data_IF_655272452387
#
_entry.id   IF_655272452387
#
_cell.length_a   1.000
_cell.length_b   1.000
_cell.length_c   1.000
_cell.angle_alpha   90.00
_cell.angle_beta   90.00
_cell.angle_gamma   90.00
#
_symmetry.space_group_name_H-M   'P 1'
#
loop_
_entity.id
_entity.type
_entity.pdbx_description
1 polymer ?
#
# COMPACT_ATOMS: atom_id res chain seq x y z
N UNK A 1 44.65 10.19 -50.71
CA UNK A 1 42.99 9.97 -50.53
C UNK A 1 43.09 9.64 -48.84
N UNK A 2 42.79 10.62 -48.32
CA UNK A 2 42.36 10.22 -46.86
C UNK A 2 41.31 9.81 -46.06
N UNK A 3 40.95 8.61 -45.90
CA UNK A 3 39.86 8.43 -45.03
C UNK A 3 39.33 9.24 -43.69
N UNK A 4 38.12 10.42 -44.15
CA UNK A 4 37.32 11.02 -43.28
C UNK A 4 36.92 10.13 -41.88
N UNK A 5 36.82 10.55 -41.35
CA UNK A 5 36.08 10.22 -39.71
C UNK A 5 35.05 11.01 -39.29
N UNK A 6 34.01 10.47 -39.09
CA UNK A 6 32.73 11.25 -39.09
C UNK A 6 32.06 10.83 -37.59
N UNK A 7 32.51 11.76 -37.01
CA UNK A 7 31.94 11.87 -35.07
C UNK A 7 30.86 12.18 -35.05
N UNK A 8 29.84 11.40 -34.77
CA UNK A 8 28.96 11.26 -34.31
C UNK A 8 28.79 11.46 -32.82
N UNK A 9 28.47 13.34 -32.66
CA UNK A 9 28.05 13.62 -31.11
C UNK A 9 27.16 13.43 -30.78
N UNK A 10 27.07 12.36 -29.96
CA UNK A 10 25.62 11.70 -28.97
C UNK A 10 25.67 13.46 -28.06
N UNK A 11 25.09 14.13 -27.99
CA UNK A 11 24.75 15.18 -27.24
C UNK A 11 23.87 14.96 -26.29
N UNK A 12 23.66 14.19 -25.00
CA UNK A 12 23.51 14.21 -23.68
C UNK A 12 23.08 15.46 -23.62
N UNK A 13 21.48 15.64 -24.49
CA UNK A 13 21.14 16.95 -23.79
C UNK A 13 20.14 16.00 -22.81
N UNK A 14 20.23 16.62 -21.63
CA UNK A 14 19.78 16.55 -20.24
C UNK A 14 18.42 17.02 -20.63
N UNK A 15 16.66 16.56 -20.89
CA UNK A 15 15.63 16.96 -20.63
C UNK A 15 16.10 17.53 -18.59
N UNK A 16 15.91 18.81 -18.59
CA UNK A 16 15.46 19.38 -17.31
C UNK A 16 14.12 18.48 -16.95
N UNK A 17 14.11 17.31 -16.49
CA UNK A 17 13.11 16.43 -15.92
C UNK A 17 12.11 17.39 -14.95
N UNK A 18 11.68 18.61 -15.31
CA UNK A 18 10.61 18.89 -14.90
C UNK A 18 9.01 18.57 -14.81
N UNK A 19 9.40 17.00 -14.14
CA UNK A 19 8.13 15.98 -14.48
C UNK A 19 7.95 15.90 -13.10
N UNK A 20 7.14 17.06 -12.71
CA UNK A 20 6.53 17.39 -11.31
C UNK A 20 5.30 17.22 -11.94
N UNK A 21 4.70 16.37 -12.69
CA UNK A 21 3.40 16.45 -13.40
C UNK A 21 2.68 15.00 -12.53
N UNK A 22 1.76 15.85 -11.20
CA UNK A 22 1.30 15.34 -10.53
C UNK A 22 0.30 13.84 -10.98
N UNK A 23 0.18 12.66 -10.70
CA UNK A 23 -0.09 11.62 -10.94
C UNK A 23 0.01 10.45 -9.95
N UNK A 24 -1.09 9.75 -9.82
CA UNK A 24 -1.19 8.32 -8.94
C UNK A 24 -0.61 7.07 -10.15
N UNK A 25 0.64 7.56 -10.94
CA UNK A 25 1.26 6.74 -11.48
C UNK A 25 2.60 6.42 -10.75
N UNK A 26 3.11 5.04 -10.72
CA UNK A 26 4.62 4.71 -10.08
C UNK A 26 5.16 4.06 -11.24
N UNK A 27 6.72 4.37 -11.27
CA UNK A 27 7.44 3.14 -12.06
C UNK A 27 8.55 2.74 -10.80
N UNK A 28 9.12 1.62 -11.30
CA UNK A 28 9.57 0.47 -10.59
C UNK A 28 10.86 -0.15 -11.20
N UNK A 29 11.97 -0.49 -11.01
CA UNK A 29 12.86 -1.48 -11.24
C UNK A 29 12.87 -2.10 -9.86
N UNK A 30 13.00 -4.00 -10.34
CA UNK A 30 13.88 -4.76 -9.63
C UNK A 30 14.70 -5.95 -9.57
N UNK A 31 15.29 -6.40 -9.20
CA UNK A 31 15.77 -7.90 -9.45
C UNK A 31 14.79 -9.44 -8.83
N UNK A 32 15.08 -10.28 -9.47
CA UNK A 32 14.16 -11.29 -9.04
C UNK A 32 15.03 -12.55 -8.95
N UNK A 33 14.80 -13.29 -8.19
CA UNK A 33 15.44 -14.69 -8.06
C UNK A 33 14.64 -15.41 -8.95
N UNK A 34 14.44 -16.21 -9.62
CA UNK A 34 13.67 -16.93 -10.00
C UNK A 34 13.93 -18.66 -9.82
N UNK A 35 13.02 -19.48 -9.33
CA UNK A 35 13.23 -20.64 -9.38
C UNK A 35 12.20 -21.65 -9.76
N UNK A 36 12.16 -23.20 -10.35
CA UNK A 36 11.30 -23.93 -10.50
C UNK A 36 10.35 -24.27 -9.24
N UNK A 37 9.40 -24.25 -9.74
CA UNK A 37 8.54 -25.41 -8.46
C UNK A 37 8.35 -26.66 -8.75
N UNK A 38 7.86 -27.64 -10.27
CA UNK A 38 7.62 -28.60 -10.26
C UNK A 38 8.72 -29.53 -11.17
N UNK A 39 9.97 -29.15 -11.10
CA UNK A 39 11.00 -29.63 -12.14
C UNK A 39 12.02 -30.84 -11.36
N UNK A 40 12.19 -31.76 -12.23
CA UNK A 40 13.29 -33.05 -11.88
C UNK A 40 14.90 -32.70 -11.65
N UNK A 41 14.79 -31.39 -12.23
CA UNK A 41 16.26 -30.56 -12.25
C UNK A 41 15.96 -29.19 -11.59
N UNK A 42 16.96 -29.34 -10.39
CA UNK A 42 16.42 -28.12 -9.27
C UNK A 42 17.58 -27.19 -10.61
N UNK A 43 17.13 -25.96 -10.80
CA UNK A 43 17.58 -24.73 -11.30
C UNK A 43 17.47 -23.43 -10.94
N UNK A 44 17.60 -22.27 -10.71
CA UNK A 44 17.09 -21.29 -10.10
C UNK A 44 18.60 -20.14 -11.13
N UNK A 45 17.74 -18.70 -11.15
CA UNK A 45 18.28 -17.40 -12.06
C UNK A 45 18.05 -16.34 -11.37
N UNK A 46 19.23 -15.64 -11.76
CA UNK A 46 18.37 -14.11 -11.47
C UNK A 46 17.82 -12.79 -13.01
N UNK A 47 17.24 -12.75 -12.31
CA UNK A 47 16.32 -11.64 -13.26
C UNK A 47 16.11 -10.26 -12.87
N UNK A 48 16.02 -9.56 -13.77
CA UNK A 48 15.84 -8.02 -13.37
C UNK A 48 14.05 -7.86 -14.49
N UNK A 49 13.70 -6.95 -13.67
CA UNK A 49 11.90 -6.33 -14.20
C UNK A 49 11.89 -4.83 -13.72
N UNK A 50 11.52 -4.25 -14.85
CA UNK A 50 10.79 -2.98 -14.78
C UNK A 50 9.16 -3.21 -14.69
N UNK A 51 8.46 -1.77 -13.76
CA UNK A 51 7.10 -2.00 -13.51
C UNK A 51 6.68 -0.61 -13.93
N UNK A 52 5.39 -0.42 -14.26
CA UNK A 52 4.87 0.82 -14.30
C UNK A 52 3.62 0.64 -14.09
N UNK A 53 3.27 1.10 -12.77
CA UNK A 53 1.79 0.91 -12.09
C UNK A 53 0.98 2.06 -11.99
N UNK A 54 -0.86 2.09 -11.99
CA UNK A 54 -1.64 3.07 -11.34
C UNK A 54 -2.52 2.50 -10.53
N UNK A 55 -2.59 3.67 -9.69
CA UNK A 55 -3.03 3.95 -8.44
C UNK A 55 -4.58 4.25 -9.03
N UNK A 56 -5.43 3.71 -8.83
CA UNK A 56 -6.94 3.83 -9.47
C UNK A 56 -7.75 4.52 -7.91
N UNK A 57 -7.65 3.40 -6.82
CA UNK A 57 -8.36 3.67 -5.41
C UNK A 57 -6.90 3.50 -4.29
N UNK A 58 -7.17 4.12 -3.45
CA UNK A 58 -6.38 4.00 -1.87
C UNK A 58 -6.11 2.74 -2.18
N UNK A 59 -6.75 1.43 -2.47
CA UNK A 59 -6.07 0.05 -1.77
C UNK A 59 -6.11 -1.10 -3.11
N UNK A 60 -5.93 -0.54 -4.36
CA UNK A 60 -6.28 -1.21 -5.60
C UNK A 60 -5.54 0.02 -6.73
N UNK A 61 -4.28 -0.99 -7.44
CA UNK A 61 -3.47 -0.59 -8.54
C UNK A 61 -3.72 -1.33 -9.54
N UNK A 62 -3.24 -0.87 -10.58
CA UNK A 62 -2.99 -1.84 -11.64
C UNK A 62 -1.54 -2.06 -12.46
N UNK A 63 -0.50 -2.70 -12.25
CA UNK A 63 0.87 -2.91 -12.48
C UNK A 63 0.61 -3.81 -13.75
N UNK A 64 1.61 -3.00 -14.73
CA UNK A 64 2.31 -4.05 -15.48
C UNK A 64 3.81 -4.01 -15.84
N UNK A 65 4.49 -5.23 -15.99
CA UNK A 65 5.97 -4.88 -15.62
C UNK A 65 6.07 -5.96 -16.89
N UNK A 66 8.01 -5.34 -17.69
CA UNK A 66 8.41 -6.32 -17.88
C UNK A 66 10.14 -6.76 -17.79
N UNK A 67 10.23 -8.17 -17.64
CA UNK A 67 12.03 -8.34 -17.44
C UNK A 67 12.29 -9.42 -17.91
N UNK A 68 13.31 -9.49 -17.59
CA UNK A 68 14.53 -10.67 -18.05
C UNK A 68 13.99 -11.94 -16.61
N UNK A 69 13.80 -13.20 -16.75
CA UNK A 69 14.07 -13.78 -15.55
C UNK A 69 14.80 -15.03 -15.29
N UNK A 70 15.63 -14.55 -16.39
CA UNK A 70 17.25 -15.76 -15.80
C UNK A 70 17.39 -16.64 -17.33
N UNK A 71 18.00 -17.13 -17.35
CA UNK A 71 18.46 -18.29 -18.14
C UNK A 71 18.13 -19.76 -17.01
N UNK A 72 17.32 -20.38 -17.43
CA UNK A 72 16.68 -21.65 -16.84
C UNK A 72 16.91 -23.13 -17.82
N UNK A 73 17.31 -23.80 -17.24
CA UNK A 73 17.52 -25.17 -17.89
C UNK A 73 16.27 -26.27 -17.70
N UNK A 74 15.83 -26.15 -18.78
CA UNK A 74 14.04 -26.26 -19.46
C UNK A 74 14.19 -27.88 -19.54
N UNK A 75 13.61 -29.25 -19.43
CA UNK A 75 13.26 -30.34 -20.00
C UNK A 75 12.40 -30.17 -21.09
N UNK A 76 13.11 -30.24 -22.19
CA UNK A 76 12.46 -30.50 -23.40
C UNK A 76 11.82 -32.01 -23.34
N UNK A 77 10.58 -32.03 -23.28
CA UNK A 77 10.25 -33.63 -23.62
C UNK A 77 10.29 -33.92 -24.98
N UNK A 78 11.13 -35.13 -25.49
CA UNK A 78 11.00 -35.73 -26.66
C UNK A 78 10.68 -37.08 -26.86
N UNK A 79 10.10 -37.47 -28.46
CA UNK A 79 9.71 -38.55 -28.82
C UNK A 79 10.66 -39.71 -27.76
N UNK A 80 11.56 -39.63 -27.76
CA UNK A 80 12.75 -41.18 -27.41
C UNK A 80 13.29 -40.63 -26.01
N UNK A 81 13.89 -39.09 -25.90
CA UNK A 81 14.33 -38.24 -24.75
C UNK A 81 14.36 -37.28 -24.45
N UNK A 82 14.18 -37.17 -23.14
CA UNK A 82 14.14 -35.50 -22.96
C UNK A 82 15.61 -35.11 -22.92
N UNK A 83 15.49 -33.45 -23.53
CA UNK A 83 16.78 -32.93 -24.02
C UNK A 83 16.60 -31.49 -22.47
N UNK A 84 17.66 -31.07 -22.30
CA UNK A 84 17.70 -29.76 -21.04
C UNK A 84 18.58 -28.83 -22.22
N UNK A 85 17.68 -27.56 -22.72
CA UNK A 85 18.03 -26.46 -23.33
C UNK A 85 17.93 -25.20 -21.94
N UNK A 86 19.34 -24.95 -22.17
CA UNK A 86 19.09 -23.42 -21.56
C UNK A 86 18.36 -22.56 -21.78
N UNK A 87 17.01 -21.36 -21.48
CA UNK A 87 16.48 -21.26 -22.25
C UNK A 87 16.18 -19.32 -21.64
N UNK A 88 16.68 -18.78 -22.00
CA UNK A 88 16.70 -17.01 -21.57
C UNK A 88 15.02 -16.71 -21.73
N UNK A 89 14.64 -16.70 -20.30
CA UNK A 89 12.69 -16.08 -20.40
C UNK A 89 12.92 -14.67 -20.31
N UNK A 90 12.13 -14.44 -21.41
CA UNK A 90 11.53 -12.59 -21.50
C UNK A 90 10.21 -12.59 -20.98
N UNK A 91 9.99 -12.27 -20.33
CA UNK A 91 8.22 -12.02 -20.09
C UNK A 91 7.30 -10.51 -19.89
N UNK A 92 6.06 -10.47 -20.09
CA UNK A 92 5.40 -9.11 -19.81
C UNK A 92 4.32 -9.69 -19.52
N UNK A 93 3.71 -9.24 -18.05
CA UNK A 93 2.84 -9.23 -16.74
C UNK A 93 1.86 -8.12 -17.15
N UNK A 94 0.83 -8.17 -16.69
CA UNK A 94 0.03 -7.39 -16.12
C UNK A 94 -1.08 -7.95 -14.99
N UNK A 95 -1.21 -7.46 -13.98
CA UNK A 95 -1.41 -7.46 -12.29
C UNK A 95 -2.29 -6.73 -12.16
N UNK A 96 -3.45 -7.08 -11.18
CA UNK A 96 -4.34 -6.24 -10.43
C UNK A 96 -3.60 -6.17 -8.76
N UNK A 97 -3.95 -5.29 -7.93
CA UNK A 97 -2.54 -5.33 -6.98
C UNK A 97 -3.85 -4.46 -5.65
N UNK A 98 -3.90 -5.18 -4.81
CA UNK A 98 -4.87 -5.03 -3.34
C UNK A 98 -3.52 -4.53 -2.53
N UNK A 99 -3.77 -3.53 -1.89
CA UNK A 99 -2.73 -3.20 -0.71
C UNK A 99 -3.74 -3.08 0.55
N UNK A 100 -2.90 -3.43 1.77
CA UNK A 100 -3.72 -3.40 3.08
C UNK A 100 -2.34 -2.31 3.79
N UNK A 101 -2.81 -1.46 4.13
CA UNK A 101 -2.12 -0.41 5.10
C UNK A 101 -2.13 -0.99 6.42
N UNK A 102 -0.84 -1.83 6.73
CA UNK A 102 -0.31 -2.13 8.05
C UNK A 102 0.32 -1.27 9.22
N UNK A 103 0.82 -0.56 8.54
CA UNK A 103 1.48 1.07 9.06
C UNK A 103 1.55 2.00 8.50
N UNK A 104 1.95 3.01 8.74
CA UNK A 104 2.64 4.02 7.84
C UNK A 104 3.91 3.73 7.08
N UNK A 105 4.03 2.87 7.23
CA UNK A 105 5.43 2.53 6.68
C UNK A 105 5.19 1.47 5.90
N UNK A 106 4.51 0.26 6.14
CA UNK A 106 4.71 -1.02 6.01
C UNK A 106 2.83 -1.66 5.38
N UNK A 107 2.80 -1.88 3.91
CA UNK A 107 1.69 -2.10 3.49
C UNK A 107 2.24 -3.44 2.75
N UNK A 108 0.79 -4.16 3.22
CA UNK A 108 0.48 -5.87 2.74
C UNK A 108 0.00 -5.76 1.69
N UNK A 109 1.04 -6.49 0.36
CA UNK A 109 0.33 -6.24 -0.81
C UNK A 109 0.08 -7.38 -1.53
N UNK A 110 -1.22 -7.97 -1.88
CA UNK A 110 -1.48 -9.16 -2.80
C UNK A 110 -2.30 -8.69 -4.06
N UNK A 111 -2.07 -9.59 -5.47
CA UNK A 111 -2.48 -9.52 -6.20
C UNK A 111 -2.63 -10.60 -7.09
N UNK A 112 -3.49 -10.97 -8.41
CA UNK A 112 -3.86 -11.59 -9.57
C UNK A 112 -3.21 -11.03 -10.58
N UNK A 113 -3.16 -11.93 -12.27
CA UNK A 113 -2.54 -11.36 -12.73
C UNK A 113 -2.07 -12.48 -14.26
N UNK A 114 -1.85 -12.35 -15.21
CA UNK A 114 -1.49 -12.76 -16.41
C UNK A 114 0.03 -12.42 -16.96
N UNK A 115 0.89 -13.56 -17.42
CA UNK A 115 1.89 -12.99 -17.47
C UNK A 115 2.25 -13.74 -19.05
N UNK A 116 2.42 -13.15 -20.53
CA UNK A 116 2.55 -13.13 -21.42
C UNK A 116 4.01 -13.89 -21.65
N UNK A 117 4.38 -15.20 -22.21
CA UNK A 117 5.93 -15.50 -22.42
C UNK A 117 5.71 -15.66 -23.98
N UNK A 118 6.36 -15.63 -25.28
CA UNK A 118 6.49 -16.46 -26.53
C UNK A 118 4.98 -16.33 -27.27
N UNK A 119 4.31 -15.43 -26.57
CA UNK A 119 2.79 -15.45 -27.35
C UNK A 119 1.79 -16.69 -26.21
N UNK A 120 2.19 -17.38 -24.86
CA UNK A 120 1.48 -18.07 -24.47
C UNK A 120 1.03 -17.42 -23.04
N UNK A 121 -0.06 -17.37 -22.54
CA UNK A 121 -0.44 -16.76 -21.06
C UNK A 121 -0.44 -17.07 -20.29
N UNK A 122 0.51 -17.33 -19.03
CA UNK A 122 0.23 -18.35 -17.97
C UNK A 122 -0.33 -17.06 -16.87
N UNK A 123 -1.57 -17.76 -16.03
CA UNK A 123 -1.54 -17.24 -14.33
C UNK A 123 -0.94 -16.43 -13.81
N UNK A 124 -0.88 -15.25 -12.87
CA UNK A 124 0.17 -15.21 -12.15
C UNK A 124 -0.67 -14.69 -10.71
N UNK A 125 -0.05 -14.90 -9.81
CA UNK A 125 -0.47 -14.60 -8.33
C UNK A 125 0.49 -13.83 -7.56
N UNK A 126 0.58 -13.05 -6.88
CA UNK A 126 1.82 -12.20 -6.34
C UNK A 126 1.37 -11.66 -4.83
N UNK A 127 2.31 -11.75 -4.31
CA UNK A 127 2.10 -11.69 -2.43
C UNK A 127 3.34 -10.75 -1.88
N UNK A 128 3.24 -10.11 -1.01
CA UNK A 128 4.44 -8.72 -0.33
C UNK A 128 4.62 -8.45 0.45
N UNK A 129 5.36 -7.86 0.56
CA UNK A 129 5.28 -5.96 1.59
C UNK A 129 6.11 -4.92 1.20
N UNK A 130 5.51 -3.69 1.27
CA UNK A 130 5.74 -2.78 0.77
C UNK A 130 6.18 -1.63 1.53
N UNK A 131 7.58 -1.20 1.83
CA UNK A 131 8.03 -0.16 2.98
C UNK A 131 8.01 0.96 2.07
N UNK A 132 7.34 2.05 2.45
CA UNK A 132 7.38 3.33 2.40
C UNK A 132 8.40 4.42 3.54
N UNK A 133 9.82 4.08 2.44
CA UNK A 133 10.50 5.16 3.50
C UNK A 133 10.44 6.73 2.91
N UNK A 134 9.59 7.16 1.82
CA UNK A 134 9.52 8.59 1.71
C UNK A 134 8.22 8.60 0.69
N UNK A 135 7.22 9.94 0.95
CA UNK A 135 6.30 9.66 0.15
C UNK A 135 6.55 9.71 -1.64
N UNK A 136 7.89 9.46 -2.04
CA UNK A 136 7.96 9.16 -3.53
C UNK A 136 9.04 8.60 -4.04
N UNK A 137 9.45 7.41 -2.64
CA UNK A 137 9.71 5.90 -2.56
C UNK A 137 9.49 4.86 -1.89
N UNK A 138 8.99 3.63 -2.52
CA UNK A 138 8.65 2.71 -1.70
C UNK A 138 9.54 1.40 -2.18
N UNK A 139 9.76 0.48 -1.09
CA UNK A 139 10.70 -0.57 -1.33
C UNK A 139 10.07 -1.82 -1.20
N UNK A 140 9.61 -2.51 -2.26
CA UNK A 140 8.91 -3.66 -2.67
C UNK A 140 9.71 -5.14 -2.46
N UNK A 141 9.47 -5.88 -1.56
CA UNK A 141 10.05 -6.98 -1.60
C UNK A 141 8.39 -8.19 -1.61
N UNK A 142 8.67 -8.99 -2.45
CA UNK A 142 7.67 -10.19 -3.00
C UNK A 142 7.79 -11.30 -3.66
N UNK A 143 7.07 -12.32 -3.42
CA UNK A 143 7.11 -13.48 -4.27
C UNK A 143 5.87 -13.72 -5.18
N UNK A 144 6.42 -13.81 -6.45
CA UNK A 144 5.11 -14.42 -7.44
C UNK A 144 5.74 -15.52 -7.71
N UNK A 145 4.52 -16.53 -8.01
CA UNK A 145 3.83 -17.67 -8.40
C UNK A 145 3.35 -17.59 -9.83
N UNK A 146 3.94 -18.30 -10.42
CA UNK A 146 3.39 -18.08 -11.83
C UNK A 146 3.37 -19.78 -12.65
N UNK A 147 1.53 -20.31 -12.92
CA UNK A 147 1.46 -21.24 -13.09
C UNK A 147 1.00 -21.43 -14.41
N UNK A 148 2.17 -22.39 -14.94
CA UNK A 148 1.95 -22.29 -16.37
C UNK A 148 1.15 -23.44 -16.67
N UNK A 149 0.94 -23.85 -18.10
CA UNK A 149 0.23 -24.85 -18.84
C UNK A 149 0.81 -26.39 -18.35
N UNK A 150 2.09 -26.20 -18.56
CA UNK A 150 2.63 -27.56 -18.13
C UNK A 150 3.46 -27.02 -16.48
N UNK A 151 3.29 -27.99 -16.12
CA UNK A 151 3.85 -27.88 -14.64
C UNK A 151 4.91 -27.77 -14.45
N UNK A 152 6.02 -28.43 -15.05
CA UNK A 152 7.86 -28.30 -15.48
C UNK A 152 8.11 -26.95 -15.70
N UNK A 153 6.94 -25.60 -16.16
CA UNK A 153 7.07 -24.43 -16.44
C UNK A 153 6.68 -23.78 -15.21
N UNK A 154 5.76 -24.36 -14.30
CA UNK A 154 5.78 -23.42 -12.96
C UNK A 154 7.28 -22.98 -12.27
N UNK A 155 6.93 -21.58 -12.45
CA UNK A 155 7.69 -20.56 -11.46
C UNK A 155 7.54 -20.33 -9.94
N UNK A 156 8.74 -19.75 -9.64
CA UNK A 156 8.51 -18.83 -8.49
C UNK A 156 9.76 -18.04 -8.29
N UNK A 157 9.07 -16.86 -7.78
CA UNK A 157 10.61 -15.99 -8.05
C UNK A 157 9.61 -14.76 -6.50
N UNK A 158 11.12 -14.85 -6.51
CA UNK A 158 11.27 -13.73 -4.92
C UNK A 158 12.42 -12.34 -5.45
N UNK A 159 11.45 -11.41 -5.42
CA UNK A 159 11.83 -9.96 -5.64
C UNK A 159 12.34 -9.55 -5.16
N UNK A 160 13.28 -8.82 -5.07
CA UNK A 160 13.19 -6.82 -4.46
C UNK A 160 13.62 -5.76 -5.06
N UNK A 161 12.50 -4.92 -5.42
CA UNK A 161 12.37 -3.39 -6.04
C UNK A 161 12.41 -2.47 -5.26
N UNK A 162 12.40 -1.89 -6.28
CA UNK A 162 12.69 -0.13 -5.77
C UNK A 162 11.42 0.85 -6.87
N UNK A 163 10.83 1.20 -6.18
CA UNK A 163 9.36 1.87 -6.84
C UNK A 163 9.33 3.48 -6.38
N UNK A 164 9.26 4.43 -7.66
CA UNK A 164 9.11 5.88 -7.42
C UNK A 164 7.85 6.21 -7.80
N UNK A 165 6.78 6.57 -6.62
CA UNK A 165 5.60 7.39 -6.77
C UNK A 165 6.24 9.20 -7.18
N UNK A 166 5.03 9.56 -7.79
CA UNK A 166 5.17 10.84 -8.82
C UNK A 166 3.94 11.25 -7.45
N UNK A 167 4.23 12.72 -7.54
CA UNK A 167 4.07 13.18 -6.54
C UNK A 167 2.32 13.28 -6.42
N UNK A 168 1.65 12.92 -5.53
CA UNK A 168 0.19 13.42 -5.26
C UNK A 168 -0.04 14.23 -5.04
N UNK A 169 -1.16 14.74 -5.82
CA UNK A 169 -1.94 16.35 -5.28
C UNK A 169 -2.33 16.23 -4.20
N UNK A 170 -1.76 17.11 -3.18
CA UNK A 170 -2.45 17.68 -2.10
C UNK A 170 -3.69 17.69 -2.39
N UNK A 171 -4.39 17.13 -1.90
CA UNK A 171 -6.05 17.27 -2.43
C UNK A 171 -6.00 18.39 -1.53
N UNK A 172 -6.29 19.73 -2.45
CA UNK A 172 -6.47 21.05 -1.63
C UNK A 172 -7.41 20.48 -0.34
N UNK A 173 -6.94 21.08 0.42
CA UNK A 173 -7.59 20.93 1.49
C UNK A 173 -9.05 21.50 1.60
N UNK A 174 -10.18 20.85 1.22
CA UNK A 174 -11.57 21.44 0.99
C UNK A 174 -11.75 22.30 2.36
N UNK A 175 -11.56 23.36 2.32
CA UNK A 175 -10.97 24.52 3.43
C UNK A 175 -12.40 24.33 4.30
N UNK A 176 -11.70 23.71 5.51
CA UNK A 176 -13.15 22.89 6.51
C UNK A 176 -14.01 24.39 6.89
N UNK A 177 -15.31 24.10 6.06
CA UNK A 177 -15.99 25.14 5.52
C UNK A 177 -16.21 25.76 6.93
N UNK A 178 -15.88 27.24 6.54
CA UNK A 178 -15.47 28.42 7.78
C UNK A 178 -17.37 28.82 7.32
N UNK A 179 -17.51 28.25 9.28
CA UNK A 179 -18.94 27.73 9.88
C UNK A 179 -18.65 29.28 10.26
N UNK A 180 -19.35 30.51 9.46
CA UNK A 180 -20.27 31.34 10.30
C UNK A 180 -20.53 30.84 11.79
N UNK A 181 -19.79 31.23 12.95
CA UNK A 181 -20.83 30.91 14.17
C UNK A 181 -22.33 31.50 14.39
N UNK A 182 -23.34 30.48 14.20
CA UNK A 182 -24.74 31.01 14.03
C UNK A 182 -24.65 31.48 15.65
N UNK A 183 -24.40 32.74 15.99
CA UNK A 183 -24.79 33.11 17.06
C UNK A 183 -26.34 33.08 17.65
N UNK A 184 -26.78 31.94 17.97
CA UNK A 184 -28.10 31.90 18.10
C UNK A 184 -28.64 32.18 19.80
N UNK A 185 -28.60 33.12 19.65
CA UNK A 185 -29.76 33.73 20.90
C UNK A 185 -30.65 33.08 21.23
N UNK A 186 -30.82 32.02 21.66
CA UNK A 186 -31.95 31.41 21.74
C UNK A 186 -32.68 32.29 23.05
N UNK A 187 -33.78 33.18 22.51
CA UNK A 187 -34.58 33.84 23.38
C UNK A 187 -35.73 32.72 23.35
N UNK A 188 -36.11 31.78 24.05
CA UNK A 188 -37.26 30.89 23.89
C UNK A 188 -37.71 31.74 25.40
N UNK A 189 -38.93 31.93 25.10
CA UNK A 189 -40.06 32.37 25.88
C UNK A 189 -41.09 31.36 25.86
N UNK A 190 -40.71 29.92 26.92
CA UNK A 190 -41.74 29.15 27.44
C UNK A 190 -42.87 29.66 27.92
N UNK A 191 -44.32 28.64 27.12
CA UNK A 191 -45.12 28.47 28.23
C UNK A 191 -44.98 26.81 28.70
N UNK A 192 -44.63 25.71 29.84
CA UNK A 192 -45.70 25.09 30.58
C UNK A 192 -46.23 24.03 29.84
N UNK A 193 -46.27 22.78 29.69
CA UNK A 193 -46.67 21.27 30.14
C UNK A 193 -45.61 20.15 30.10
N UNK A 194 -45.47 19.80 31.68
CA UNK A 194 -44.93 18.46 31.67
C UNK A 194 -46.10 17.59 31.36
N UNK A 195 -45.79 16.16 31.13
CA UNK A 195 -45.08 15.13 31.75
C UNK A 195 -43.61 14.27 31.51
N UNK A 196 -42.84 14.41 32.05
CA UNK A 196 -41.92 13.49 32.66
C UNK A 196 -41.80 12.47 32.24
N UNK A 197 -40.49 12.00 32.29
CA UNK A 197 -39.93 10.63 32.00
C UNK A 197 -38.77 11.21 32.92
N UNK A 198 -38.68 10.96 34.15
CA UNK A 198 -37.00 11.50 34.43
C UNK A 198 -35.92 10.17 34.14
N UNK A 199 -34.78 11.01 33.13
CA UNK A 199 -33.52 10.71 32.86
C UNK A 199 -32.89 11.74 33.48
N UNK A 200 -32.76 11.43 34.84
CA UNK A 200 -31.04 12.01 35.82
C UNK A 200 -30.09 11.95 34.46
N UNK A 201 -29.92 13.40 34.12
CA UNK A 201 -28.88 13.28 32.99
C UNK A 201 -27.43 13.34 34.52
N UNK A 202 -26.99 12.66 34.61
CA UNK A 202 -25.82 11.71 35.34
C UNK A 202 -24.91 12.82 34.61
N UNK A 203 -23.74 13.98 35.01
CA UNK A 203 -22.86 14.86 34.95
C UNK A 203 -21.94 13.67 34.10
N UNK A 204 -21.31 13.58 33.02
CA UNK A 204 -20.00 13.24 32.61
C UNK A 204 -19.02 12.83 33.31
N UNK A 205 -18.94 11.90 34.15
CA UNK A 205 -17.58 11.55 35.17
C UNK A 205 -16.81 10.91 34.06
N UNK A 206 -15.40 11.20 33.94
CA UNK A 206 -14.37 10.41 33.51
C UNK A 206 -13.39 9.57 34.61
N UNK A 207 -12.75 9.07 33.82
CA UNK A 207 -11.69 7.62 34.74
C UNK A 207 -10.41 8.34 34.04
N UNK A 208 -9.44 8.35 34.47
CA UNK A 208 -7.71 7.96 33.90
C UNK A 208 -7.66 6.40 33.47
N UNK A 209 -7.14 6.12 32.26
CA UNK A 209 -6.90 5.35 31.45
C UNK A 209 -5.44 5.94 31.37
N UNK A 210 -4.06 4.37 31.67
CA UNK A 210 -3.15 4.88 31.30
C UNK A 210 -2.94 3.51 30.11
N UNK A 211 -2.46 3.93 29.24
CA UNK A 211 -2.00 3.58 27.87
C UNK A 211 -0.58 2.28 28.00
N UNK A 212 -1.12 1.02 27.71
CA UNK A 212 -0.05 -0.05 27.24
C UNK A 212 0.16 -0.18 26.17
N UNK A 213 1.48 -1.24 26.37
CA UNK A 213 2.06 -1.67 25.18
C UNK A 213 1.16 -2.27 23.95
N UNK A 214 1.14 -1.72 22.59
CA UNK A 214 0.46 -2.35 21.65
C UNK A 214 -1.54 -1.60 21.56
N UNK A 215 -1.52 -0.35 22.61
CA UNK A 215 -2.51 0.30 22.53
C UNK A 215 -3.10 1.32 21.26
N UNK A 216 -3.99 1.39 21.04
CA UNK A 216 -3.94 2.90 19.72
C UNK A 216 -5.42 3.56 19.85
N UNK A 217 -5.47 4.46 19.88
CA UNK A 217 -6.95 5.24 20.02
C UNK A 217 -7.88 4.43 20.07
N UNK A 218 -8.48 4.22 18.62
CA UNK A 218 -9.68 3.40 18.33
C UNK A 218 -10.02 2.01 19.54
N UNK A 219 -8.82 1.07 19.62
CA UNK A 219 -8.55 0.15 20.28
C UNK A 219 -9.24 0.25 21.91
N UNK A 220 -8.78 1.82 22.14
CA UNK A 220 -9.10 2.05 23.51
C UNK A 220 -10.83 2.45 23.38
N UNK A 221 -10.88 3.26 22.59
CA UNK A 221 -11.86 3.85 22.69
C UNK A 221 -13.13 2.68 22.38
N UNK A 222 -12.98 1.52 21.63
CA UNK A 222 -13.70 0.58 21.56
C UNK A 222 -13.95 -0.45 22.73
N UNK A 223 -12.74 -0.57 23.34
CA UNK A 223 -13.28 -1.22 24.66
C UNK A 223 -13.78 -0.19 25.69
N UNK A 224 -14.35 0.85 25.83
CA UNK A 224 -15.00 1.72 26.40
C UNK A 224 -16.70 2.08 25.87
N UNK A 225 -16.75 1.35 24.77
CA UNK A 225 -17.86 1.59 24.27
C UNK A 225 -18.37 3.11 23.12
N UNK A 226 -17.26 3.73 22.99
CA UNK A 226 -17.40 5.17 22.20
C UNK A 226 -16.96 4.85 20.99
N UNK A 227 -18.07 6.03 20.23
CA UNK A 227 -17.57 6.17 18.89
C UNK A 227 -15.67 7.04 19.31
N UNK A 228 -15.26 7.05 17.87
CA UNK A 228 -13.78 7.31 17.65
C UNK A 228 -14.13 9.65 18.48
N UNK A 229 -14.86 10.11 17.61
CA UNK A 229 -15.75 11.59 18.08
C UNK A 229 -15.89 11.49 19.87
N UNK A 230 -16.56 10.52 20.36
CA UNK A 230 -16.51 11.16 21.45
C UNK A 230 -15.66 11.05 22.50
N UNK A 231 -14.63 9.74 22.38
CA UNK A 231 -13.69 9.65 22.59
C UNK A 231 -12.41 11.07 22.66
N UNK A 232 -12.82 11.84 21.50
CA UNK A 232 -11.71 12.46 20.96
C UNK A 232 -12.42 14.02 22.29
N UNK A 233 -13.96 13.96 21.93
CA UNK A 233 -14.38 15.22 22.54
C UNK A 233 -13.91 15.03 24.72
N UNK A 234 -14.03 13.62 24.45
CA UNK A 234 -13.90 13.49 26.24
C UNK A 234 -12.39 14.01 26.60
N UNK A 235 -11.48 13.52 25.46
CA UNK A 235 -10.21 14.32 25.72
C UNK A 235 -9.26 15.30 25.15
N UNK A 236 -10.48 16.50 25.41
CA UNK A 236 -10.13 17.66 24.66
C UNK A 236 -9.66 17.59 23.37
N UNK A 237 -10.11 17.34 22.32
CA UNK A 237 -9.60 17.08 20.96
C UNK A 237 -8.65 16.16 20.86
N UNK A 238 -7.71 15.63 21.88
CA UNK A 238 -6.26 15.67 21.72
C UNK A 238 -5.18 17.14 21.79
N UNK A 239 -5.56 17.95 21.95
CA UNK A 239 -4.98 19.09 21.81
C UNK A 239 -3.55 18.59 23.00
N UNK A 240 -3.05 18.05 23.82
CA UNK A 240 -2.00 17.40 23.81
C UNK A 240 -1.29 16.24 23.59
N UNK A 241 -1.77 15.86 22.01
CA UNK A 241 -1.16 14.65 21.26
C UNK A 241 -1.16 15.68 20.10
N UNK A 242 0.62 15.78 19.32
CA UNK A 242 0.95 16.30 18.56
C UNK A 242 0.21 15.34 17.29
N UNK A 243 0.47 13.87 17.43
CA UNK A 243 0.17 12.83 16.05
C UNK A 243 -1.16 12.18 16.55
N UNK A 244 -2.10 12.48 16.01
CA UNK A 244 -3.28 11.52 16.46
C UNK A 244 -3.35 9.58 16.37
N UNK A 245 -2.03 9.38 15.32
CA UNK A 245 -1.38 7.84 15.37
C UNK A 245 -0.71 7.64 16.32
N UNK A 246 -0.18 8.21 17.17
CA UNK A 246 1.20 8.19 17.96
C UNK A 246 0.81 8.24 19.52
N UNK A 247 0.24 7.20 20.52
CA UNK A 247 0.24 7.34 21.60
C UNK A 247 1.52 6.22 22.55
N UNK A 248 1.61 6.67 23.35
CA UNK A 248 3.19 6.41 24.60
C UNK A 248 2.52 5.57 25.48
N UNK A 249 3.04 4.35 25.71
CA UNK A 249 2.96 3.80 26.99
C UNK A 249 3.26 4.01 28.57
N UNK A 250 1.97 4.22 29.07
CA UNK A 250 2.11 4.87 30.53
C UNK A 250 1.55 7.19 30.12
N UNK A 251 1.37 6.61 28.88
CA UNK A 251 -0.06 8.12 28.87
C UNK A 251 -1.05 7.88 29.04
N UNK A 252 -1.52 9.03 29.85
CA UNK A 252 -2.94 8.80 30.20
C UNK A 252 -4.13 10.19 29.56
N UNK A 253 -5.03 9.04 29.22
CA UNK A 253 -6.35 9.33 28.85
C UNK A 253 -7.79 9.11 29.58
N UNK A 254 -8.65 9.82 29.11
CA UNK A 254 -9.69 10.13 29.42
C UNK A 254 -10.73 9.23 29.02
N UNK A 255 -11.36 8.01 29.90
CA UNK A 255 -12.42 7.15 29.50
C UNK A 255 -13.74 7.46 30.63
N UNK A 256 -15.16 7.32 30.03
CA UNK A 256 -15.90 7.33 30.60
C UNK A 256 -16.42 6.51 31.61
N UNK A 257 -16.92 6.71 33.30
CA UNK A 257 -16.87 5.60 34.10
C UNK A 257 -18.09 5.26 33.50
N UNK A 258 -18.63 3.68 33.48
CA UNK A 258 -19.46 2.56 33.42
C UNK A 258 -20.81 3.61 33.98
N UNK A 259 -21.37 4.01 33.26
CA UNK A 259 -23.01 4.06 33.65
C UNK A 259 -23.02 6.10 33.35
N UNK A 260 -22.07 6.27 32.63
CA UNK A 260 -21.84 7.98 32.95
C UNK A 260 -22.33 7.88 30.78
N UNK A 261 -22.86 8.99 30.82
CA UNK A 261 -23.18 9.34 29.31
C UNK A 261 -22.64 10.47 29.10
N UNK A 262 -21.31 10.51 27.83
CA UNK A 262 -20.80 11.61 27.81
C UNK A 262 -21.29 12.11 26.55
N UNK A 263 -21.06 13.13 26.17
CA UNK A 263 -21.16 13.93 24.70
C UNK A 263 -20.79 14.02 23.22
#
# INVERSE_FOLDING_TARGET
>A
MKPSLIWISLALTYPNLSMAQESNWYVGAGVNHTGKMDSDVSDSSLGGQINVGYEFHPNWAIEASTGYYGNLDMVIPGDYRNTIEEETRYGSDISLLGSLSLSQYYNLYGGLGAQVEGGDISPIGQLGIQYEYSPSWSIKFGYKFLWASKSEYNLQMLGLGLQYHFARPETDVEQEPSYDDISVIASTKVPTSTPEKTATKTRCRTDTYIVKKGDWLIKIAYQHNLSFSEFKTINNDFRQIEDLNLIYPNQELFVPIAGSICP
#
